data_IF_534897607340
#
_entry.id   IF_534897607340
#
_cell.length_a   1.000
_cell.length_b   1.000
_cell.length_c   1.000
_cell.angle_alpha   90.00
_cell.angle_beta   90.00
_cell.angle_gamma   90.00
#
_symmetry.space_group_name_H-M   'P 1'
#
loop_
_entity.id
_entity.type
_entity.pdbx_description
1 polymer ?
#
# COMPACT_ATOMS: atom_id res chain seq x y z
N UNK A 1 -18.62 -0.04 20.48
CA UNK A 1 -18.54 1.57 20.98
C UNK A 1 -19.31 2.67 20.27
N UNK A 2 -20.34 3.42 20.48
CA UNK A 2 -20.56 4.09 19.10
C UNK A 2 -19.95 5.28 19.23
N UNK A 3 -19.37 5.62 19.95
CA UNK A 3 -18.78 7.29 20.14
C UNK A 3 -17.46 7.21 20.90
N UNK A 4 -16.12 7.86 20.42
CA UNK A 4 -14.96 8.11 21.71
C UNK A 4 -15.43 8.66 23.22
N UNK A 5 -14.31 8.25 24.45
CA UNK A 5 -14.65 8.76 25.66
C UNK A 5 -14.31 10.15 25.27
N UNK A 6 -15.21 11.04 26.17
CA UNK A 6 -15.74 12.92 26.11
C UNK A 6 -14.55 13.22 27.19
N UNK A 7 -13.85 12.36 28.09
CA UNK A 7 -13.38 13.00 29.00
C UNK A 7 -12.25 11.62 29.30
N UNK A 8 -10.89 11.97 30.43
CA UNK A 8 -10.11 11.53 30.81
C UNK A 8 -10.42 10.07 31.73
N UNK A 9 -11.75 10.32 32.47
CA UNK A 9 -11.91 9.00 33.35
C UNK A 9 -12.71 8.53 32.36
N UNK A 10 -13.34 8.47 31.44
CA UNK A 10 -14.24 8.07 30.73
C UNK A 10 -13.17 6.65 29.20
N UNK A 11 -11.81 7.45 29.45
CA UNK A 11 -10.68 6.86 29.08
C UNK A 11 -9.80 5.78 29.85
N UNK A 12 -9.74 6.60 31.17
CA UNK A 12 -9.33 4.98 31.87
C UNK A 12 -10.18 4.01 32.18
N UNK A 13 -11.55 4.36 32.55
CA UNK A 13 -12.67 3.26 32.57
C UNK A 13 -12.50 2.32 31.23
N UNK A 14 -12.24 3.12 30.10
CA UNK A 14 -12.25 2.14 28.93
C UNK A 14 -11.30 0.70 28.76
N UNK A 15 -10.18 0.69 29.49
CA UNK A 15 -8.89 0.50 29.19
C UNK A 15 -8.55 0.29 27.85
N UNK A 16 -9.16 0.32 26.70
CA UNK A 16 -8.26 0.24 25.75
C UNK A 16 -7.66 1.26 25.04
N UNK A 17 -6.66 1.10 24.34
CA UNK A 17 -4.99 2.61 23.73
C UNK A 17 -6.96 3.05 22.94
N UNK A 18 -6.50 4.23 22.61
CA UNK A 18 -7.51 4.84 21.50
C UNK A 18 -6.53 5.06 20.36
N UNK A 19 -6.83 4.80 19.50
CA UNK A 19 -5.80 5.35 18.20
C UNK A 19 -6.66 5.40 16.83
N UNK A 20 -6.17 5.81 15.82
CA UNK A 20 -6.54 6.20 14.53
C UNK A 20 -5.90 5.48 13.46
N UNK A 21 -6.67 4.41 12.49
CA UNK A 21 -6.53 4.16 11.06
C UNK A 21 -6.82 4.79 10.13
N UNK A 22 -5.49 5.47 9.76
CA UNK A 22 -6.12 6.72 8.87
C UNK A 22 -5.55 5.64 7.33
N UNK A 23 -5.98 5.50 6.32
CA UNK A 23 -5.96 5.32 5.09
C UNK A 23 -6.01 6.43 3.84
N UNK A 24 -4.74 7.38 4.18
CA UNK A 24 -4.77 8.96 3.05
C UNK A 24 -5.27 7.73 1.24
N UNK A 25 -5.75 8.24 0.97
CA UNK A 25 -6.67 8.12 -0.51
C UNK A 25 -7.12 6.94 -0.51
N UNK A 26 -7.79 6.34 0.53
CA UNK A 26 -8.66 5.21 0.36
C UNK A 26 -9.93 5.65 0.20
N UNK A 27 -10.65 4.49 -1.36
CA UNK A 27 -11.95 5.14 -1.60
C UNK A 27 -12.82 4.79 -0.48
N UNK A 28 -14.03 5.73 -0.52
CA UNK A 28 -14.91 5.48 0.08
C UNK A 28 -15.89 3.81 -0.09
N UNK A 29 -16.03 3.11 0.56
CA UNK A 29 -17.08 2.01 0.81
C UNK A 29 -17.82 2.28 0.00
N UNK A 30 -18.31 1.46 -1.35
CA UNK A 30 -19.58 1.84 -1.90
C UNK A 30 -19.88 3.27 -3.18
N UNK A 31 -19.05 4.06 -3.20
CA UNK A 31 -18.11 4.33 -4.55
C UNK A 31 -17.96 3.76 -5.63
N UNK A 32 -18.41 3.70 -6.76
CA UNK A 32 -17.68 3.21 -7.71
C UNK A 32 -16.21 3.86 -8.26
N UNK A 33 -15.69 3.60 -8.63
CA UNK A 33 -14.48 3.72 -9.32
C UNK A 33 -14.07 5.29 -9.92
N UNK A 34 -15.44 5.03 -10.42
CA UNK A 34 -15.50 6.27 -11.50
C UNK A 34 -15.85 7.83 -11.22
N UNK A 35 -16.90 7.65 -10.15
CA UNK A 35 -17.01 9.11 -9.44
C UNK A 35 -16.46 9.59 -8.16
N UNK A 36 -15.34 8.68 -7.71
CA UNK A 36 -14.65 9.64 -6.91
C UNK A 36 -13.13 9.49 -6.85
N UNK A 37 -12.94 8.33 -8.27
CA UNK A 37 -11.12 8.46 -8.25
C UNK A 37 -10.61 9.91 -8.16
N UNK A 38 -9.69 10.28 -7.49
CA UNK A 38 -8.67 11.23 -7.50
C UNK A 38 -8.50 11.44 -8.65
N UNK A 39 -8.54 12.40 -9.22
CA UNK A 39 -8.08 12.79 -10.86
C UNK A 39 -6.63 12.70 -11.54
N UNK A 40 -5.81 11.85 -12.09
CA UNK A 40 -4.73 12.00 -12.78
C UNK A 40 -4.00 12.67 -13.30
N UNK A 41 -3.11 13.83 -12.71
CA UNK A 41 -2.75 15.12 -13.86
C UNK A 41 -1.57 14.18 -14.36
N UNK A 42 -1.89 14.07 -15.72
CA UNK A 42 -0.40 12.82 -16.88
C UNK A 42 0.30 14.58 -17.18
N UNK A 43 1.32 15.06 -17.09
CA UNK A 43 2.28 15.38 -17.66
C UNK A 43 2.79 14.66 -18.99
N UNK A 44 2.35 15.19 -20.51
CA UNK A 44 2.68 15.37 -21.27
C UNK A 44 4.47 14.73 -21.80
N UNK A 45 4.53 15.54 -21.52
CA UNK A 45 6.24 16.39 -21.86
C UNK A 45 6.97 16.57 -20.69
N UNK A 46 6.77 16.96 -19.58
CA UNK A 46 7.42 17.39 -18.85
C UNK A 46 7.06 17.30 -17.22
N UNK A 47 7.87 17.67 -16.55
CA UNK A 47 7.59 17.39 -14.86
C UNK A 47 6.25 18.43 -14.53
N UNK A 48 5.77 17.98 -13.25
CA UNK A 48 4.75 19.06 -12.74
C UNK A 48 5.00 20.38 -12.31
N UNK A 49 4.71 21.26 -12.75
CA UNK A 49 4.87 22.80 -12.27
C UNK A 49 5.03 22.84 -10.85
N UNK A 50 6.25 23.37 -10.61
CA UNK A 50 6.55 23.42 -8.68
C UNK A 50 7.26 25.04 -8.84
N UNK A 51 7.23 25.52 -7.93
CA UNK A 51 7.35 26.57 -7.11
C UNK A 51 9.34 26.13 -6.97
N UNK A 52 9.63 27.28 -7.42
CA UNK A 52 11.30 27.05 -7.66
C UNK A 52 11.61 27.26 -6.58
N UNK A 53 11.24 28.19 -5.30
CA UNK A 53 11.84 27.92 -3.85
C UNK A 53 11.50 26.98 -3.09
N UNK A 54 9.85 26.83 -3.04
CA UNK A 54 9.43 26.05 -2.11
C UNK A 54 9.23 24.30 -2.51
N UNK A 55 8.87 24.18 -3.51
CA UNK A 55 9.29 23.00 -4.82
C UNK A 55 7.37 22.45 -4.60
N UNK A 56 6.77 23.74 -3.88
CA UNK A 56 5.59 23.28 -3.93
C UNK A 56 4.58 23.20 -5.55
N UNK A 57 3.57 21.84 -5.80
CA UNK A 57 2.70 22.25 -6.76
C UNK A 57 1.70 23.31 -6.95
N UNK A 58 1.87 23.74 -8.55
CA UNK A 58 0.78 24.59 -8.53
C UNK A 58 -0.42 23.87 -8.20
N UNK A 59 -1.22 24.62 -7.74
CA UNK A 59 -2.61 24.50 -7.20
C UNK A 59 -3.79 25.26 -7.24
N UNK A 60 -5.15 24.91 -6.81
CA UNK A 60 -6.25 26.27 -7.02
C UNK A 60 -5.91 27.12 -5.99
N UNK A 61 -5.35 27.24 -5.07
CA UNK A 61 -4.91 28.42 -4.49
C UNK A 61 -4.00 29.28 -4.56
N UNK A 62 -3.23 29.17 -5.63
CA UNK A 62 -1.93 30.33 -6.02
C UNK A 62 -2.79 31.10 -7.42
N UNK A 63 -1.99 32.06 -7.11
CA UNK A 63 -2.35 33.47 -7.91
C UNK A 63 -1.81 33.57 -9.18
N UNK A 64 -2.70 33.76 -10.01
CA UNK A 64 -2.03 34.42 -11.26
C UNK A 64 -2.17 35.31 -11.92
N UNK A 65 -0.39 36.12 -12.33
CA UNK A 65 -0.06 37.55 -12.65
C UNK A 65 0.06 37.76 -14.05
N UNK A 66 0.20 38.96 -14.40
CA UNK A 66 0.65 39.31 -16.15
C UNK A 66 -0.09 38.51 -16.75
N UNK A 67 -1.52 38.38 -16.94
CA UNK A 67 -2.10 37.73 -17.66
C UNK A 67 -1.86 35.98 -17.86
N UNK A 68 -1.42 35.30 -16.69
CA UNK A 68 -1.28 34.11 -16.77
C UNK A 68 0.28 33.42 -16.98
N UNK A 69 1.28 34.80 -17.83
CA UNK A 69 2.50 34.30 -17.55
C UNK A 69 3.36 34.25 -16.19
N UNK A 70 3.14 34.67 -15.47
CA UNK A 70 3.51 34.25 -13.74
C UNK A 70 2.37 34.16 -12.85
N UNK A 71 2.97 33.30 -11.55
CA UNK A 71 2.15 32.67 -10.27
C UNK A 71 2.64 32.85 -9.35
N UNK A 72 2.11 33.52 -7.97
CA UNK A 72 2.75 33.43 -6.98
C UNK A 72 2.60 32.75 -6.23
N UNK A 73 3.08 31.66 -5.82
CA UNK A 73 2.49 30.37 -5.06
C UNK A 73 1.94 31.15 -3.07
N UNK A 74 0.90 30.33 -3.34
CA UNK A 74 0.05 30.30 -2.08
C UNK A 74 1.20 30.36 -0.80
N UNK A 75 2.12 29.19 -0.95
CA UNK A 75 2.61 28.76 0.45
C UNK A 75 4.17 29.66 0.84
N UNK A 76 4.95 29.88 -0.19
CA UNK A 76 6.54 30.72 0.21
C UNK A 76 6.04 32.08 -0.89
N UNK A 77 5.24 32.63 -1.30
CA UNK A 77 4.82 34.19 -1.57
C UNK A 77 5.72 34.15 -2.87
N UNK A 78 6.57 33.52 -3.42
CA UNK A 78 7.60 33.33 -4.11
C UNK A 78 6.79 33.69 -5.60
N UNK A 79 7.08 34.35 -6.71
CA UNK A 79 7.06 34.63 -7.88
C UNK A 79 7.56 33.73 -8.72
N UNK A 80 6.84 32.85 -9.39
CA UNK A 80 7.43 32.14 -10.20
C UNK A 80 6.65 32.31 -12.07
N UNK A 81 7.47 32.12 -13.07
CA UNK A 81 7.56 32.31 -14.16
C UNK A 81 6.83 31.02 -14.71
N UNK A 82 5.73 31.43 -15.58
CA UNK A 82 4.64 30.47 -16.17
C UNK A 82 5.62 29.63 -17.70
N UNK A 83 5.87 27.92 -17.61
CA UNK A 83 6.73 27.56 -18.58
C UNK A 83 5.88 27.58 -19.94
N UNK A 84 6.04 27.84 -21.24
CA UNK A 84 5.95 28.05 -21.91
C UNK A 84 4.38 26.96 -22.71
N UNK A 85 4.62 26.09 -22.52
CA UNK A 85 3.95 24.43 -22.62
C UNK A 85 2.72 24.54 -20.85
N UNK A 86 2.76 25.36 -20.22
CA UNK A 86 1.72 25.33 -19.08
C UNK A 86 0.65 26.62 -19.52
N UNK A 87 1.40 27.57 -20.67
CA UNK A 87 1.11 28.86 -20.24
C UNK A 87 -1.01 28.87 -20.88
N UNK A 88 -1.88 29.41 -20.01
CA UNK A 88 -3.00 29.93 -20.44
C UNK A 88 -3.49 31.27 -19.74
N UNK A 89 -4.17 32.07 -21.04
CA UNK A 89 -4.75 33.44 -20.56
C UNK A 89 -5.41 32.90 -19.58
N UNK A 90 -5.68 34.27 -19.11
CA UNK A 90 -6.99 34.47 -17.82
C UNK A 90 -8.16 35.08 -18.40
N UNK A 91 -8.91 34.90 -17.37
CA UNK A 91 -10.30 35.31 -17.88
C UNK A 91 -10.70 36.39 -17.11
N UNK A 92 -11.74 37.16 -17.14
CA UNK A 92 -11.90 38.27 -16.73
C UNK A 92 -12.34 38.41 -15.00
N UNK A 93 -12.08 37.51 -14.40
CA UNK A 93 -11.61 37.38 -12.93
C UNK A 93 -10.66 36.66 -12.42
N UNK A 94 -9.54 36.83 -13.41
CA UNK A 94 -8.05 36.49 -12.51
C UNK A 94 -8.05 35.02 -12.45
N UNK A 95 -8.65 34.12 -13.30
CA UNK A 95 -8.65 32.69 -13.71
C UNK A 95 -8.05 32.22 -14.89
N UNK A 96 -7.66 30.93 -14.45
CA UNK A 96 -6.89 30.56 -15.58
C UNK A 96 -8.30 29.56 -16.74
N UNK A 97 -8.32 30.06 -17.72
CA UNK A 97 -9.71 29.94 -18.89
C UNK A 97 -9.58 28.44 -19.28
N UNK A 98 -8.09 27.74 -18.89
CA UNK A 98 -8.09 26.52 -19.07
C UNK A 98 -8.32 25.16 -17.54
N UNK A 99 -8.60 26.30 -16.78
CA UNK A 99 -8.97 25.21 -15.49
C UNK A 99 -9.52 24.14 -15.49
N UNK A 100 -10.51 24.46 -15.80
CA UNK A 100 -11.56 23.27 -15.62
C UNK A 100 -11.17 21.95 -16.71
N UNK A 101 -10.41 22.08 -17.55
CA UNK A 101 -9.42 20.90 -17.79
C UNK A 101 -8.24 20.34 -17.09
N UNK A 102 -7.83 20.92 -16.09
CA UNK A 102 -6.89 20.85 -15.68
C UNK A 102 -7.25 20.47 -13.85
N UNK A 103 -7.20 19.39 -13.77
CA UNK A 103 -7.42 19.18 -12.65
C UNK A 103 -6.49 19.37 -11.08
N UNK A 104 -5.47 19.71 -11.53
CA UNK A 104 -4.40 20.22 -10.39
C UNK A 104 -5.34 21.88 -9.85
N UNK A 105 -5.61 22.22 -11.01
CA UNK A 105 -6.35 23.60 -10.68
C UNK A 105 -7.68 23.81 -10.23
N UNK A 106 -8.07 22.69 -10.25
CA UNK A 106 -9.47 22.51 -9.73
C UNK A 106 -10.19 21.76 -8.90
N UNK A 107 -9.12 20.85 -8.35
CA UNK A 107 -9.46 19.53 -7.23
C UNK A 107 -8.73 19.93 -6.08
N UNK A 108 -9.20 19.47 -4.75
CA UNK A 108 -8.19 19.52 -3.63
C UNK A 108 -7.40 18.63 -3.26
N UNK A 109 -7.52 17.59 -4.37
CA UNK A 109 -6.32 16.90 -4.18
C UNK A 109 -6.26 15.82 -5.37
N UNK A 110 -4.75 15.74 -6.29
CA UNK A 110 -4.89 15.10 -7.27
C UNK A 110 -3.92 13.94 -7.30
N UNK A 111 -3.78 13.36 -8.12
CA UNK A 111 -2.42 12.33 -8.40
C UNK A 111 -1.77 12.79 -9.49
N UNK A 112 -0.54 12.93 -9.44
CA UNK A 112 0.70 13.23 -10.28
C UNK A 112 1.07 12.22 -11.12
N UNK A 113 1.18 11.96 -12.36
CA UNK A 113 2.01 10.94 -12.81
C UNK A 113 3.47 11.30 -13.19
N UNK A 114 4.48 10.77 -12.32
CA UNK A 114 5.64 11.62 -12.32
C UNK A 114 6.52 10.93 -13.63
N UNK A 115 7.53 11.27 -13.79
CA UNK A 115 8.34 11.04 -15.04
C UNK A 115 9.68 9.68 -14.35
N UNK A 116 10.02 9.15 -15.21
CA UNK A 116 11.48 8.03 -14.76
C UNK A 116 12.73 9.53 -13.76
N UNK A 117 12.68 10.04 -14.31
CA UNK A 117 13.40 11.27 -13.19
C UNK A 117 13.17 12.19 -11.72
N UNK A 118 11.96 11.00 -11.37
CA UNK A 118 12.00 11.44 -9.86
C UNK A 118 12.13 9.77 -9.56
N UNK A 119 12.31 8.95 -9.91
CA UNK A 119 12.93 7.31 -9.39
C UNK A 119 14.31 7.70 -9.16
N UNK A 120 14.92 7.54 -8.18
CA UNK A 120 16.48 7.33 -8.25
C UNK A 120 16.50 5.74 -8.26
N UNK A 121 15.70 5.22 -8.24
CA UNK A 121 15.87 3.29 -8.98
C UNK A 121 14.37 3.29 -9.69
N UNK A 122 14.79 2.23 -10.79
CA UNK A 122 13.49 1.52 -10.88
C UNK A 122 11.86 1.01 -9.95
N UNK A 123 10.61 1.53 -10.57
CA UNK A 123 10.00 1.14 -9.71
C UNK A 123 9.76 -0.17 -9.06
N UNK A 124 9.74 -0.80 -7.69
CA UNK A 124 9.68 -1.96 -7.22
C UNK A 124 7.90 -2.66 -6.81
N UNK A 125 7.84 -3.70 -7.40
CA UNK A 125 6.50 -4.00 -6.97
C UNK A 125 6.67 -4.60 -6.20
N UNK A 126 5.13 -4.40 -5.40
CA UNK A 126 5.45 -4.53 -4.00
C UNK A 126 4.46 -6.16 -3.30
N UNK A 127 5.53 -5.67 -2.06
CA UNK A 127 6.19 -7.02 -1.66
C UNK A 127 5.11 -6.92 -0.46
N UNK A 128 3.67 -7.86 -0.33
CA UNK A 128 3.27 -8.06 1.36
C UNK A 128 3.63 -8.99 1.62
N UNK A 129 4.47 -8.49 3.28
CA UNK A 129 5.06 -9.64 4.44
C UNK A 129 3.71 -9.99 5.18
N UNK A 130 2.87 -11.22 5.47
CA UNK A 130 2.16 -11.69 6.56
C UNK A 130 3.44 -12.13 7.71
N UNK A 131 2.92 -11.33 8.71
CA UNK A 131 3.66 -12.29 10.06
C UNK A 131 2.64 -12.41 10.90
N UNK A 132 2.30 -14.20 11.19
CA UNK A 132 1.28 -14.67 11.61
C UNK A 132 2.01 -15.06 13.00
N UNK A 133 1.08 -14.37 14.37
CA UNK A 133 1.73 -14.88 15.79
C UNK A 133 1.31 -16.13 15.91
N UNK A 134 1.84 -17.33 16.50
CA UNK A 134 1.73 -18.40 16.63
C UNK A 134 1.85 -19.11 18.18
N UNK A 135 2.00 -18.03 19.20
CA UNK A 135 1.88 -18.34 20.28
C UNK A 135 1.35 -19.01 21.09
N UNK A 136 1.16 -19.51 22.60
CA UNK A 136 0.09 -20.93 22.43
C UNK A 136 -1.34 -19.39 22.73
N UNK A 137 -0.99 -18.13 23.57
CA UNK A 137 -2.03 -17.45 23.37
C UNK A 137 -3.17 -16.83 22.24
N UNK A 138 -2.06 -16.54 21.10
CA UNK A 138 -3.03 -16.28 19.95
C UNK A 138 -3.89 -17.61 19.70
N UNK A 139 -2.83 -18.85 19.25
CA UNK A 139 -3.51 -19.97 19.15
C UNK A 139 -4.67 -20.30 20.32
N UNK A 140 -5.17 -20.25 21.29
CA UNK A 140 -5.77 -20.89 22.22
C UNK A 140 -7.19 -19.34 21.95
N UNK A 141 -6.44 -18.28 21.38
CA UNK A 141 -7.53 -17.18 21.43
C UNK A 141 -8.40 -17.56 20.68
N UNK A 142 -8.30 -18.17 19.23
CA UNK A 142 -7.87 -18.39 17.85
C UNK A 142 -7.47 -17.50 16.55
N UNK A 143 -7.09 -16.17 17.19
CA UNK A 143 -6.28 -15.15 16.59
C UNK A 143 -5.79 -16.08 15.40
N UNK A 144 -4.45 -16.90 15.83
CA UNK A 144 -3.73 -17.24 14.49
C UNK A 144 -4.54 -17.76 13.38
N UNK A 145 -5.73 -18.75 13.96
CA UNK A 145 -6.81 -19.31 12.56
C UNK A 145 -7.26 -18.29 11.68
N UNK A 146 -8.00 -17.13 12.81
CA UNK A 146 -8.47 -16.19 12.07
C UNK A 146 -7.77 -15.88 11.42
N UNK A 147 -6.57 -15.18 11.90
CA UNK A 147 -5.54 -14.52 11.16
C UNK A 147 -4.94 -15.10 9.91
N UNK A 148 -4.86 -16.55 9.23
CA UNK A 148 -4.70 -17.60 8.47
C UNK A 148 -5.75 -17.17 7.81
N UNK A 149 -7.23 -17.22 7.39
CA UNK A 149 -8.31 -17.12 7.63
C UNK A 149 -8.33 -15.86 6.44
N UNK A 150 -7.87 -14.41 6.87
CA UNK A 150 -7.73 -13.39 6.85
C UNK A 150 -7.02 -13.20 5.78
N UNK A 151 -5.67 -13.80 5.99
CA UNK A 151 -4.27 -13.82 4.47
C UNK A 151 -4.76 -14.57 3.50
N UNK A 152 -5.32 -15.46 3.84
CA UNK A 152 -6.26 -16.27 2.38
C UNK A 152 -6.89 -15.66 1.32
N UNK A 153 -7.84 -14.75 2.15
CA UNK A 153 -8.96 -14.14 1.55
C UNK A 153 -8.47 -12.93 0.65
N UNK A 154 -7.43 -12.04 1.65
CA UNK A 154 -6.62 -11.20 1.54
C UNK A 154 -5.91 -11.32 0.02
N UNK A 155 -5.35 -12.70 -0.46
CA UNK A 155 -4.42 -13.16 -1.30
C UNK A 155 -5.18 -13.88 -2.38
N UNK A 156 -6.28 -14.35 -2.11
CA UNK A 156 -7.43 -14.70 -2.83
C UNK A 156 -8.12 -13.07 -3.77
N UNK A 157 -8.46 -12.09 -3.20
CA UNK A 157 -8.87 -10.44 -3.78
C UNK A 157 -7.80 -10.07 -4.41
N UNK A 158 -6.13 -9.91 -3.97
CA UNK A 158 -5.12 -9.67 -4.66
C UNK A 158 -4.43 -10.41 -5.54
N UNK A 159 -5.07 -11.92 -6.35
CA UNK A 159 -4.81 -12.32 -6.93
C UNK A 159 -6.28 -11.83 -8.19
N UNK A 160 -6.87 -12.06 -7.52
CA UNK A 160 -8.30 -11.56 -8.87
C UNK A 160 -8.38 -9.84 -9.01
N UNK A 161 -7.49 -9.09 -8.42
CA UNK A 161 -7.45 -8.04 -8.93
C UNK A 161 -5.91 -7.46 -9.86
N UNK A 162 -5.15 -8.40 -9.26
CA UNK A 162 -3.90 -8.46 -10.26
C UNK A 162 -4.12 -9.16 -11.55
N UNK A 163 -5.04 -9.80 -11.76
CA UNK A 163 -5.68 -10.80 -13.36
C UNK A 163 -6.83 -9.85 -13.95
N UNK A 164 -7.36 -8.71 -12.99
CA UNK A 164 -8.01 -8.05 -13.68
C UNK A 164 -7.58 -6.61 -13.74
N UNK A 165 -6.40 -6.61 -13.94
CA UNK A 165 -5.08 -5.46 -14.09
C UNK A 165 -3.85 -6.07 -14.40
N UNK A 166 -3.81 -6.15 -15.86
CA UNK A 166 -2.13 -6.19 -16.27
C UNK A 166 -0.70 -5.43 -15.34
N UNK A 167 -1.77 -4.47 -14.84
CA UNK A 167 -0.31 -3.59 -14.28
C UNK A 167 0.28 -4.28 -12.58
N UNK A 168 -0.93 -4.80 -12.14
CA UNK A 168 -0.57 -5.72 -10.78
C UNK A 168 -0.08 -6.92 -11.09
N UNK A 169 0.20 -7.51 -12.24
CA UNK A 169 0.50 -9.12 -12.19
C UNK A 169 2.00 -9.41 -11.00
N UNK A 170 2.37 -8.39 -10.82
CA UNK A 170 4.09 -8.79 -10.45
C UNK A 170 3.75 -8.94 -8.49
N UNK A 171 2.61 -8.38 -7.99
CA UNK A 171 2.30 -8.18 -6.63
C UNK A 171 3.07 -9.60 -6.08
N UNK A 172 4.06 -9.66 -5.23
CA UNK A 172 4.87 -10.74 -4.23
C UNK A 172 3.41 -10.34 -2.77
N UNK A 173 4.32 -11.46 -2.29
CA UNK A 173 3.58 -11.62 -0.40
C UNK A 173 4.61 -13.16 -0.06
N UNK A 174 5.14 -12.43 1.04
CA UNK A 174 5.85 -13.59 2.01
C UNK A 174 5.08 -13.79 3.21
N UNK A 175 4.90 -15.99 3.61
CA UNK A 175 4.18 -15.71 4.74
C UNK A 175 5.14 -16.22 5.56
N UNK A 176 5.04 -15.64 6.83
CA UNK A 176 5.90 -16.37 8.03
C UNK A 176 5.05 -16.77 9.32
N UNK A 177 5.70 -17.45 10.44
CA UNK A 177 5.43 -17.61 11.71
C UNK A 177 5.94 -17.31 12.63
N UNK A 178 5.76 -16.71 13.86
CA UNK A 178 6.60 -16.40 14.91
C UNK A 178 5.93 -16.81 16.12
N UNK A 179 6.75 -17.53 16.97
CA UNK A 179 6.55 -17.59 18.61
C UNK A 179 7.72 -16.81 19.26
N UNK A 180 8.50 -17.47 20.01
CA UNK A 180 10.07 -17.69 20.19
C UNK A 180 11.08 -17.28 19.28
N UNK A 181 10.71 -18.18 17.74
CA UNK A 181 11.44 -18.50 16.98
C UNK A 181 10.36 -17.63 15.81
N UNK A 182 11.02 -17.86 14.72
CA UNK A 182 10.71 -17.17 13.48
C UNK A 182 10.90 -18.24 12.05
N UNK A 183 9.42 -18.88 11.75
CA UNK A 183 9.79 -19.72 10.73
C UNK A 183 9.50 -19.48 9.80
N UNK A 184 10.14 -19.00 8.63
CA UNK A 184 9.67 -19.31 7.14
C UNK A 184 9.61 -20.61 6.54
N UNK A 185 8.79 -20.76 5.10
CA UNK A 185 8.51 -21.90 4.72
C UNK A 185 8.91 -21.53 3.22
N UNK A 186 9.18 -23.02 2.84
CA UNK A 186 9.55 -22.85 1.12
C UNK A 186 8.83 -24.14 0.85
N UNK A 187 8.42 -23.89 -0.42
CA UNK A 187 7.46 -25.02 -1.28
C UNK A 187 7.74 -25.71 -2.59
N UNK A 188 8.19 -27.36 -2.17
CA UNK A 188 9.22 -28.08 -2.94
C UNK A 188 8.02 -28.67 -4.51
N UNK A 189 7.64 -28.39 -5.06
CA UNK A 189 6.54 -28.81 -6.12
C UNK A 189 7.30 -29.96 -6.60
N UNK A 190 8.75 -30.00 -6.99
CA UNK A 190 8.98 -31.30 -7.83
C UNK A 190 8.80 -32.35 -7.07
N UNK A 191 8.69 -32.84 -5.75
CA UNK A 191 8.35 -34.37 -5.20
C UNK A 191 7.58 -34.31 -5.90
N UNK A 192 7.31 -36.12 -6.03
CA UNK A 192 6.29 -36.84 -7.29
C UNK A 192 5.08 -36.73 -6.38
N UNK A 193 4.66 -36.01 -5.51
CA UNK A 193 3.48 -36.23 -4.83
C UNK A 193 2.76 -34.82 -5.25
N UNK A 194 1.52 -35.02 -5.87
CA UNK A 194 0.90 -34.12 -6.49
C UNK A 194 0.56 -32.84 -4.98
N UNK A 195 0.80 -33.01 -3.71
CA UNK A 195 0.50 -32.23 -2.84
C UNK A 195 1.38 -31.07 -2.57
N UNK A 196 2.80 -31.15 -3.18
CA UNK A 196 3.88 -30.43 -2.73
C UNK A 196 4.53 -31.37 -0.92
N UNK A 197 5.95 -30.42 -0.89
CA UNK A 197 6.49 -30.62 0.17
C UNK A 197 6.59 -29.38 0.94
N UNK A 198 6.02 -28.92 1.43
CA UNK A 198 6.36 -27.91 2.59
C UNK A 198 7.39 -28.05 3.41
N UNK A 199 8.37 -27.21 3.60
CA UNK A 199 9.78 -27.16 4.17
C UNK A 199 9.66 -25.68 5.10
N UNK A 200 10.07 -26.46 6.54
CA UNK A 200 9.65 -25.14 7.32
C UNK A 200 11.22 -24.95 7.72
N UNK A 201 11.49 -23.88 7.67
CA UNK A 201 13.44 -23.17 8.04
C UNK A 201 13.23 -22.14 9.30
N UNK A 202 13.43 -22.55 10.27
CA UNK A 202 13.78 -21.80 11.87
C UNK A 202 14.81 -20.97 11.78
N UNK A 203 14.51 -19.70 12.65
CA UNK A 203 15.76 -18.55 12.79
C UNK A 203 15.06 -18.31 14.13
N UNK A 204 16.56 -17.81 14.86
CA UNK A 204 16.21 -17.68 16.24
C UNK A 204 15.58 -16.21 16.21
N UNK A 205 14.79 -15.49 17.26
CA UNK A 205 14.04 -14.16 16.83
C UNK A 205 15.60 -13.08 17.41
N UNK A 206 16.92 -14.14 18.15
CA UNK A 206 17.59 -13.12 18.58
C UNK A 206 18.92 -12.79 17.54
N UNK A 207 18.84 -13.54 16.41
CA UNK A 207 19.69 -13.71 15.62
C UNK A 207 18.29 -13.42 13.58
N UNK A 208 18.67 -12.01 13.95
CA UNK A 208 17.10 -11.65 12.75
C UNK A 208 17.84 -12.17 10.72
N UNK A 209 18.85 -12.70 11.23
CA UNK A 209 19.31 -13.49 9.39
C UNK A 209 18.54 -14.19 8.89
N UNK A 210 17.50 -14.17 7.83
CA UNK A 210 16.27 -14.65 7.44
C UNK A 210 17.43 -15.80 6.78
N UNK A 211 16.76 -16.79 7.48
CA UNK A 211 17.13 -18.46 7.37
C UNK A 211 16.91 -19.13 5.77
N UNK A 212 16.72 -18.33 5.09
CA UNK A 212 16.45 -18.55 3.62
C UNK A 212 16.31 -17.46 2.70
N UNK A 213 17.16 -17.49 1.19
CA UNK A 213 16.85 -16.40 0.45
C UNK A 213 15.51 -16.09 0.34
N UNK A 214 15.03 -14.55 0.15
CA UNK A 214 14.02 -14.53 -0.64
C UNK A 214 13.19 -14.77 -1.37
N UNK A 215 13.93 -15.24 -2.33
CA UNK A 215 13.43 -15.90 -3.77
C UNK A 215 12.83 -17.62 -3.17
N UNK A 216 13.02 -17.95 -2.40
CA UNK A 216 12.53 -19.09 -2.20
C UNK A 216 11.12 -18.88 -0.66
N UNK A 217 10.57 -18.33 -0.14
CA UNK A 217 9.67 -18.01 0.53
C UNK A 217 8.71 -16.48 0.19
N UNK A 218 9.37 -15.28 -0.55
CA UNK A 218 8.41 -14.08 -1.20
C UNK A 218 8.10 -14.90 -2.62
N UNK A 219 6.67 -14.89 -2.68
CA UNK A 219 6.25 -15.55 -4.07
C UNK A 219 5.35 -14.57 -4.76
N UNK A 220 5.14 -14.78 -6.30
CA UNK A 220 4.28 -13.90 -7.08
C UNK A 220 2.92 -14.40 -6.92
N UNK A 221 1.88 -13.41 -6.26
CA UNK A 221 0.65 -14.16 -6.12
C UNK A 221 -0.21 -14.93 -7.84
N UNK A 222 0.58 -14.40 -8.92
CA UNK A 222 0.32 -14.65 -10.47
C UNK A 222 0.77 -16.11 -10.66
N UNK A 223 2.10 -15.95 -10.35
CA UNK A 223 3.14 -16.81 -10.92
C UNK A 223 3.16 -18.01 -10.20
N UNK A 224 3.01 -18.05 -8.84
CA UNK A 224 3.24 -19.02 -7.60
C UNK A 224 2.10 -19.12 -6.77
N UNK A 225 1.14 -19.25 -7.88
CA UNK A 225 -0.32 -19.00 -7.04
C UNK A 225 -0.34 -20.82 -6.48
N UNK A 226 0.14 -21.31 -7.19
CA UNK A 226 -0.86 -22.53 -6.35
C UNK A 226 0.77 -23.00 -5.55
N UNK A 227 2.05 -22.69 -5.36
CA UNK A 227 2.93 -22.50 -4.14
C UNK A 227 2.48 -21.99 -2.51
N UNK A 228 1.74 -20.69 -3.33
CA UNK A 228 1.03 -19.85 -2.44
C UNK A 228 0.00 -21.53 -1.65
N UNK A 229 -1.06 -21.62 -2.11
CA UNK A 229 -2.39 -22.23 -2.20
C UNK A 229 -1.70 -23.42 -1.33
N UNK A 230 -0.58 -24.13 -1.54
CA UNK A 230 0.25 -25.71 -1.07
C UNK A 230 -0.06 -24.99 0.51
N UNK A 231 0.52 -24.18 0.53
CA UNK A 231 1.22 -23.89 2.14
C UNK A 231 0.17 -23.17 2.94
N UNK A 232 -0.77 -22.26 2.51
CA UNK A 232 -1.56 -22.05 3.18
C UNK A 232 -2.91 -22.84 3.47
N UNK A 233 -3.10 -24.31 2.62
CA UNK A 233 -3.24 -25.47 3.26
C UNK A 233 -2.95 -25.85 3.96
N UNK A 234 -1.30 -26.42 4.61
CA UNK A 234 -0.33 -26.83 5.11
C UNK A 234 -0.51 -26.16 6.40
N UNK A 235 -0.76 -25.23 6.48
CA UNK A 235 0.12 -23.95 7.88
C UNK A 235 -0.97 -24.60 8.47
N UNK A 236 -2.11 -24.92 8.95
CA UNK A 236 -2.40 -25.36 10.08
C UNK A 236 -2.15 -26.50 10.71
N UNK A 237 -1.60 -27.30 10.04
CA UNK A 237 -1.66 -28.75 10.39
C UNK A 237 0.04 -28.29 11.16
N UNK A 238 1.10 -27.71 10.21
CA UNK A 238 2.42 -27.67 10.82
C UNK A 238 1.77 -26.72 12.18
N UNK A 239 0.94 -25.78 12.08
CA UNK A 239 0.71 -24.85 13.53
C UNK A 239 0.85 -26.00 14.71
N UNK A 240 -0.49 -26.66 14.03
CA UNK A 240 -0.78 -27.97 14.93
C UNK A 240 -0.25 -28.60 15.76
N UNK A 241 0.57 -29.25 14.52
CA UNK A 241 1.98 -30.36 15.62
C UNK A 241 2.60 -29.52 16.09
N UNK A 242 3.61 -28.32 16.12
CA UNK A 242 4.46 -27.39 16.46
C UNK A 242 4.21 -27.47 17.93
N UNK A 243 2.61 -27.39 18.22
CA UNK A 243 2.48 -26.78 19.55
C UNK A 243 2.09 -28.52 20.60
N UNK A 244 2.29 -29.41 19.93
CA UNK A 244 2.35 -30.87 20.78
C UNK A 244 3.57 -30.97 21.34
N UNK A 245 4.87 -30.30 20.98
CA UNK A 245 5.95 -30.65 21.07
C UNK A 245 6.36 -29.50 22.33
N UNK A 246 6.12 -28.60 22.49
CA UNK A 246 6.37 -27.80 23.50
C UNK A 246 5.36 -28.06 24.63
N UNK A 247 4.94 -29.19 25.11
CA UNK A 247 4.23 -29.65 25.96
C UNK A 247 4.77 -30.63 26.31
#
# INVERSE_FOLDING_TARGET
MASPPVNAAMQQECVMPFAFLTTPFAHPEGCSRSEQAVPVVRSVEDNPVRCETCRGYVNPGVTWLENGASWECNLCKHVNTVPDYYYSSLDGTGLRMDRMTRPELSYGSVDFQVSGDYCIRPVQEPVYIFAIDISAKAVQSGATFASLQSVESCIKRMTTDALARAAHAFTKVGIFTYNRMIQFFSVDLESKSEEGKVKMHVADAWDPICAIPPSQWIKGVVQDGHEIQVLLQRLPELIATEQNVDD
#
